data_IF_161333532753
#
_entry.id   IF_161333532753
#
_cell.length_a   1.000
_cell.length_b   1.000
_cell.length_c   1.000
_cell.angle_alpha   90.00
_cell.angle_beta   90.00
_cell.angle_gamma   90.00
#
_symmetry.space_group_name_H-M   'P 1'
#
loop_
_entity.id
_entity.type
_entity.pdbx_description
1 polymer ?
#
# COMPACT_ATOMS: atom_id res chain seq x y z
N UNK A 1 -29.52 2.55 -16.46
CA UNK A 1 -28.65 2.56 -17.95
C UNK A 1 -27.46 0.87 -17.78
N UNK A 2 -27.41 0.11 -18.67
CA UNK A 2 -26.31 -1.07 -18.59
C UNK A 2 -24.93 0.30 -19.43
N UNK A 3 -24.37 0.37 -18.24
CA UNK A 3 -23.20 0.60 -19.02
C UNK A 3 -21.93 -0.02 -19.68
N UNK A 4 -21.93 0.22 -21.26
CA UNK A 4 -21.28 -0.67 -21.98
C UNK A 4 -20.07 -1.30 -21.50
N UNK A 5 -19.98 -2.76 -22.04
CA UNK A 5 -18.86 -3.54 -20.71
C UNK A 5 -17.51 -2.84 -20.97
N UNK A 6 -17.35 -2.46 -22.26
CA UNK A 6 -16.28 -1.69 -22.67
C UNK A 6 -15.65 -0.93 -21.62
N UNK A 7 -16.42 0.68 -20.99
CA UNK A 7 -16.37 1.29 -20.63
C UNK A 7 -16.59 1.12 -19.53
N UNK A 8 -16.88 -0.07 -18.59
CA UNK A 8 -16.37 -0.52 -17.33
C UNK A 8 -15.21 -1.25 -16.94
N UNK A 9 -14.62 -1.68 -19.00
CA UNK A 9 -13.46 -2.62 -18.29
C UNK A 9 -12.14 -1.62 -18.03
N UNK A 10 -12.64 -0.38 -18.94
CA UNK A 10 -11.19 0.53 -19.00
C UNK A 10 -11.18 1.49 -17.55
N UNK A 11 -12.15 1.52 -17.22
CA UNK A 11 -12.57 2.27 -15.37
C UNK A 11 -11.75 1.50 -15.16
N UNK A 12 -12.00 0.06 -14.80
CA UNK A 12 -11.75 -0.98 -13.73
C UNK A 12 -10.01 -0.92 -14.18
N UNK A 13 -9.14 -1.11 -15.23
CA UNK A 13 -8.01 -0.92 -15.75
C UNK A 13 -7.22 0.54 -15.17
N UNK A 14 -7.72 1.39 -15.77
CA UNK A 14 -7.01 2.88 -14.71
C UNK A 14 -7.40 2.33 -13.13
N UNK A 15 -8.12 2.40 -12.99
CA UNK A 15 -8.17 2.50 -11.37
C UNK A 15 -6.77 0.98 -10.52
N UNK A 16 -6.95 0.03 -11.29
CA UNK A 16 -5.50 -1.06 -11.07
C UNK A 16 -4.26 -0.28 -11.35
N UNK A 17 -4.26 0.30 -12.35
CA UNK A 17 -2.77 1.08 -12.63
C UNK A 17 -2.79 2.31 -11.59
N UNK A 18 -4.02 2.95 -11.07
CA UNK A 18 -3.54 4.00 -10.49
C UNK A 18 -3.14 3.32 -9.20
N UNK A 19 -3.60 2.38 -8.60
CA UNK A 19 -3.38 1.45 -7.26
C UNK A 19 -1.90 1.20 -7.14
N UNK A 20 -1.67 0.46 -8.21
CA UNK A 20 -0.40 -0.14 -8.75
C UNK A 20 0.74 0.91 -8.75
N UNK A 21 0.41 2.41 -8.97
CA UNK A 21 1.48 3.58 -8.94
C UNK A 21 1.67 3.87 -7.40
N UNK A 22 0.28 3.80 -6.79
CA UNK A 22 -0.04 4.32 -5.74
C UNK A 22 1.41 3.46 -4.63
N UNK A 23 0.93 1.94 -4.84
CA UNK A 23 1.66 1.15 -3.87
C UNK A 23 2.95 1.41 -3.99
N UNK A 24 3.77 1.39 -5.07
CA UNK A 24 4.81 2.15 -5.31
C UNK A 24 5.40 3.36 -4.73
N UNK A 25 4.77 4.32 -4.78
CA UNK A 25 4.66 5.64 -4.55
C UNK A 25 4.70 5.54 -2.80
N UNK A 26 3.78 4.40 -2.35
CA UNK A 26 4.03 4.60 -1.46
C UNK A 26 5.29 3.73 -0.14
N UNK A 27 5.98 2.87 -1.54
CA UNK A 27 6.59 1.80 -0.84
C UNK A 27 8.24 3.19 -0.52
N UNK A 28 8.02 3.86 -1.94
CA UNK A 28 9.19 4.91 -1.85
C UNK A 28 8.96 5.75 -0.40
N UNK A 29 8.12 6.15 0.23
CA UNK A 29 7.29 6.55 0.81
C UNK A 29 7.81 6.37 2.31
N UNK A 30 7.77 5.07 2.74
CA UNK A 30 8.23 4.54 4.00
C UNK A 30 9.77 3.79 3.76
N UNK A 31 10.23 3.94 2.81
CA UNK A 31 12.02 3.75 2.16
C UNK A 31 12.20 5.10 2.96
N UNK A 32 11.75 5.95 2.60
CA UNK A 32 12.08 7.28 2.79
C UNK A 32 12.52 7.70 4.66
N UNK A 33 11.10 7.71 4.84
CA UNK A 33 10.52 7.39 6.55
C UNK A 33 11.29 6.01 7.31
N UNK A 34 11.20 5.38 6.73
CA UNK A 34 12.52 4.18 7.64
C UNK A 34 13.69 4.87 7.40
N UNK A 35 14.45 5.07 6.22
CA UNK A 35 15.67 5.75 6.75
C UNK A 35 16.09 7.01 7.83
N UNK A 36 14.85 7.83 7.53
CA UNK A 36 15.32 9.25 8.51
C UNK A 36 14.99 8.29 10.03
N UNK A 37 13.83 7.48 10.35
CA UNK A 37 13.81 7.05 11.65
C UNK A 37 14.89 5.67 12.11
N UNK A 38 15.21 5.43 11.66
CA UNK A 38 16.28 4.65 11.81
C UNK A 38 17.43 5.13 12.02
N UNK A 39 17.81 6.30 10.93
CA UNK A 39 19.01 7.49 11.23
C UNK A 39 19.38 7.92 12.51
N UNK A 40 17.79 8.25 12.97
CA UNK A 40 17.78 8.82 14.59
C UNK A 40 18.16 7.75 15.46
N UNK A 41 17.43 6.87 15.77
CA UNK A 41 17.81 5.77 16.77
C UNK A 41 19.31 5.34 16.98
N UNK A 42 20.02 5.25 15.62
CA UNK A 42 21.65 4.89 15.63
C UNK A 42 21.90 6.44 16.27
N UNK A 43 22.00 7.39 15.68
CA UNK A 43 22.81 8.38 16.54
C UNK A 43 22.17 8.56 17.70
N UNK A 44 21.03 7.93 18.38
CA UNK A 44 20.74 7.79 20.07
C UNK A 44 20.78 6.91 20.73
N UNK A 45 22.07 6.09 19.87
CA UNK A 45 22.90 4.54 20.71
C UNK A 45 21.67 3.68 20.83
N UNK A 46 20.58 3.46 20.03
CA UNK A 46 19.81 2.30 20.72
C UNK A 46 19.64 1.23 19.04
N UNK A 47 21.06 0.81 18.43
CA UNK A 47 21.46 0.32 17.76
C UNK A 47 20.36 -1.13 17.51
N UNK A 48 20.01 -2.00 18.72
CA UNK A 48 19.55 -3.12 18.91
C UNK A 48 18.38 -2.78 18.09
N UNK A 49 17.46 -2.05 19.03
CA UNK A 49 16.04 -1.42 18.15
C UNK A 49 16.14 -1.05 16.94
N UNK A 50 16.95 -0.26 16.49
CA UNK A 50 16.95 0.09 15.15
C UNK A 50 17.47 -0.78 14.01
N UNK A 51 17.64 -1.64 14.91
CA UNK A 51 17.99 -2.83 13.29
C UNK A 51 16.54 -4.27 13.28
N UNK A 52 16.24 -4.19 14.21
CA UNK A 52 14.51 -4.67 14.72
C UNK A 52 13.53 -4.16 13.53
N UNK A 53 13.83 -2.77 13.94
CA UNK A 53 12.70 -1.55 13.19
C UNK A 53 13.07 -1.93 12.16
N UNK A 54 14.36 -1.59 11.47
CA UNK A 54 14.85 -1.57 9.65
C UNK A 54 13.98 -3.10 9.33
N UNK A 55 14.17 -3.84 9.94
CA UNK A 55 13.49 -5.23 9.87
C UNK A 55 12.27 -5.49 9.08
N UNK A 56 11.06 -4.09 10.08
CA UNK A 56 9.65 -3.91 10.00
C UNK A 56 9.64 -3.13 8.96
N UNK A 57 10.10 -1.81 8.63
CA UNK A 57 9.98 -1.69 7.47
C UNK A 57 10.48 -1.97 6.24
N UNK A 58 11.86 -2.80 5.80
CA UNK A 58 11.76 -3.59 5.16
C UNK A 58 10.62 -4.76 4.22
N UNK A 59 10.09 -5.34 5.56
CA UNK A 59 9.05 -6.10 5.34
C UNK A 59 7.79 -5.18 4.59
N UNK A 60 7.35 -4.15 5.53
CA UNK A 60 6.28 -3.56 4.93
C UNK A 60 6.61 -2.84 3.52
N UNK A 61 7.58 -2.22 3.21
CA UNK A 61 8.29 -2.13 1.76
C UNK A 61 7.94 -3.09 0.78
N UNK A 62 8.40 -4.17 0.99
CA UNK A 62 8.05 -5.41 0.43
C UNK A 62 7.25 -5.61 0.29
N UNK A 63 6.05 -5.84 1.12
CA UNK A 63 4.47 -6.02 1.16
C UNK A 63 4.07 -5.18 -0.31
N UNK A 64 4.51 -3.78 0.22
CA UNK A 64 3.83 -2.77 -0.60
C UNK A 64 3.66 -3.17 -2.11
N UNK A 65 5.56 -3.40 -2.34
CA UNK A 65 6.02 -3.43 -4.03
C UNK A 65 5.53 -5.56 -4.25
N UNK A 66 4.99 -6.16 -3.44
CA UNK A 66 4.63 -7.49 -4.18
C UNK A 66 3.18 -6.90 -4.20
N UNK A 67 2.60 -6.74 -3.38
CA UNK A 67 1.01 -5.72 -4.03
C UNK A 67 0.80 -5.10 -5.16
N UNK A 68 2.07 -4.17 -5.81
CA UNK A 68 1.76 -3.48 -6.91
C UNK A 68 2.26 -4.37 -7.64
N UNK A 69 2.68 -5.53 -7.55
CA UNK A 69 3.13 -6.85 -8.73
C UNK A 69 1.92 -7.34 -9.10
N UNK A 70 1.38 -8.25 -7.87
CA UNK A 70 0.29 -8.82 -7.96
C UNK A 70 -1.33 -8.39 -8.28
N UNK A 71 -1.11 -7.34 -8.38
CA UNK A 71 -2.54 -6.06 -8.79
C UNK A 71 -3.19 -6.73 -9.34
N UNK A 72 -2.54 -7.18 -10.91
CA UNK A 72 -3.71 -7.38 -12.06
C UNK A 72 -3.53 -8.82 -12.26
N UNK A 73 -3.22 -9.80 -11.50
CA UNK A 73 -3.85 -11.24 -11.37
C UNK A 73 -5.33 -11.41 -10.69
N UNK A 74 -6.37 -11.28 -11.70
CA UNK A 74 -7.90 -11.29 -11.18
C UNK A 74 -7.86 -12.80 -10.02
N UNK A 75 -7.57 -12.87 -9.11
CA UNK A 75 -7.45 -13.88 -7.89
C UNK A 75 -8.00 -12.88 -6.98
N UNK A 76 -9.28 -13.80 -5.99
CA UNK A 76 -9.65 -13.14 -4.85
C UNK A 76 -8.59 -13.22 -3.40
N UNK A 77 -7.88 -13.50 -3.79
CA UNK A 77 -6.33 -13.66 -2.74
C UNK A 77 -5.73 -12.56 -2.50
N UNK A 78 -5.43 -11.93 -4.26
CA UNK A 78 -4.89 -10.86 -4.34
C UNK A 78 -5.22 -9.19 -3.60
N UNK A 79 -7.07 -9.46 -4.25
CA UNK A 79 -7.72 -8.51 -3.75
C UNK A 79 -7.49 -8.09 -2.21
N UNK A 80 -8.15 -9.45 -1.40
CA UNK A 80 -7.66 -9.59 0.17
C UNK A 80 -6.74 -9.16 0.23
N UNK A 81 -5.53 -9.41 -0.38
CA UNK A 81 -3.89 -9.19 -0.12
C UNK A 81 -3.77 -7.85 -0.07
N UNK A 82 -3.88 -6.66 -1.28
CA UNK A 82 -3.99 -5.59 -1.53
C UNK A 82 -5.12 -4.67 -0.30
N UNK A 83 -6.09 -5.17 0.15
CA UNK A 83 -6.39 -4.46 1.21
C UNK A 83 -5.80 -4.49 2.79
N UNK A 84 -5.68 -6.00 2.79
CA UNK A 84 -5.11 -6.11 4.12
C UNK A 84 -4.06 -5.70 4.27
N UNK A 85 -2.60 -5.65 3.64
CA UNK A 85 -1.31 -4.93 3.35
C UNK A 85 -1.90 -3.19 3.45
N UNK A 86 -2.78 -2.81 2.84
CA UNK A 86 -3.30 -1.26 2.58
C UNK A 86 -3.69 -1.11 4.15
N UNK A 87 -5.02 -1.86 4.67
CA UNK A 87 -5.74 -1.81 5.95
C UNK A 87 -4.50 -1.74 6.77
N UNK A 88 -2.99 -2.82 7.24
CA UNK A 88 -2.29 -2.80 7.95
C UNK A 88 -1.28 -1.04 7.89
N UNK A 89 -0.96 -1.08 7.16
CA UNK A 89 -0.42 0.14 6.93
C UNK A 89 -1.15 1.77 7.22
N UNK A 90 -2.45 1.63 6.84
CA UNK A 90 -3.10 2.31 7.49
C UNK A 90 -3.33 2.64 9.38
N UNK A 91 -3.46 1.46 9.46
CA UNK A 91 -4.07 0.95 11.21
C UNK A 91 -2.57 1.26 11.31
N UNK A 92 -0.80 1.55 11.11
CA UNK A 92 0.18 1.68 11.82
C UNK A 92 0.31 2.84 11.88
N UNK A 93 0.13 3.78 10.90
CA UNK A 93 -0.07 5.17 10.75
C UNK A 93 -0.88 5.81 11.64
N UNK A 94 -2.34 4.87 12.08
CA UNK A 94 -3.18 5.93 12.69
C UNK A 94 -2.69 5.80 14.31
N UNK A 95 -2.17 5.08 15.12
CA UNK A 95 -1.53 4.53 16.48
C UNK A 95 -0.28 5.06 16.17
N UNK A 96 0.72 5.64 15.31
CA UNK A 96 1.89 6.40 15.36
C UNK A 96 1.61 8.21 15.79
N UNK A 97 2.74 8.39 16.46
CA UNK A 97 2.88 10.11 16.69
C UNK A 97 2.95 10.93 14.79
N UNK A 98 2.07 11.81 14.47
CA UNK A 98 2.14 11.95 12.80
C UNK A 98 3.29 12.62 12.71
N UNK A 99 4.12 12.09 11.83
CA UNK A 99 5.19 13.10 10.47
C UNK A 99 4.31 13.11 9.62
N UNK A 100 4.95 14.26 8.93
CA UNK A 100 4.53 14.56 7.86
C UNK A 100 4.29 13.74 6.39
N UNK A 101 5.39 12.81 6.62
CA UNK A 101 5.75 11.58 5.72
C UNK A 101 4.85 10.66 5.99
N UNK A 102 4.15 10.00 7.06
CA UNK A 102 3.03 9.69 7.55
C UNK A 102 1.70 9.91 7.16
N UNK A 103 1.28 11.08 7.18
CA UNK A 103 0.14 12.14 6.22
C UNK A 103 0.21 11.78 5.33
N UNK A 104 1.64 11.87 4.41
CA UNK A 104 1.46 11.49 2.96
C UNK A 104 1.74 10.36 2.57
N UNK A 105 1.49 9.13 3.64
CA UNK A 105 1.44 7.91 3.66
C UNK A 105 -0.04 7.51 3.43
N UNK A 106 -0.78 8.14 4.40
CA UNK A 106 -2.18 7.68 5.06
C UNK A 106 -3.09 8.20 4.13
N UNK A 107 -2.46 9.26 3.17
CA UNK A 107 -3.76 9.90 2.54
C UNK A 107 -3.64 9.07 1.10
N UNK A 108 -2.36 8.37 0.56
CA UNK A 108 -2.03 7.68 -0.51
C UNK A 108 -2.52 6.12 -0.09
N UNK A 109 -2.44 5.49 1.20
CA UNK A 109 -3.71 4.54 1.41
C UNK A 109 -5.25 4.62 1.10
N UNK A 110 -5.28 6.28 1.41
CA UNK A 110 -7.12 6.14 1.40
C UNK A 110 -7.10 6.19 -0.10
N UNK A 111 -6.35 6.62 -0.91
CA UNK A 111 -6.04 6.52 -2.27
C UNK A 111 -6.83 5.25 -2.79
N UNK A 112 -5.51 4.38 -2.22
CA UNK A 112 -5.69 3.08 -3.02
C UNK A 112 -6.64 2.15 -2.56
N UNK A 113 -7.51 2.40 -0.90
CA UNK A 113 -9.22 2.08 -0.74
C UNK A 113 -9.85 2.27 -2.03
N UNK A 114 -9.92 4.05 -2.42
CA UNK A 114 -11.11 4.36 -3.29
C UNK A 114 -10.44 3.77 -4.81
N UNK A 115 -9.64 3.16 -4.88
CA UNK A 115 -9.39 2.80 -6.41
C UNK A 115 -9.67 0.81 -6.28
N UNK A 116 -9.23 0.26 -5.39
CA UNK A 116 -9.43 -0.70 -4.59
C UNK A 116 -10.75 -1.38 -4.49
N UNK A 117 -11.44 -0.75 -3.76
CA UNK A 117 -12.90 -0.98 -3.26
C UNK A 117 -13.51 -1.21 -4.58
N UNK A 118 -13.50 -0.41 -5.59
CA UNK A 118 -14.49 -0.23 -6.73
C UNK A 118 -14.08 -1.73 -7.30
N UNK A 119 -12.84 -2.27 -6.89
CA UNK A 119 -12.57 -3.33 -8.10
C UNK A 119 -13.11 -4.79 -7.59
N UNK A 120 -13.55 -4.87 -6.33
CA UNK A 120 -14.52 -6.10 -5.85
C UNK A 120 -14.59 -6.74 -6.95
N UNK A 121 -16.03 -6.09 -7.61
CA UNK A 121 -16.39 -7.26 -9.01
C UNK A 121 -15.36 -7.84 -10.31
N UNK A 122 -14.41 -7.06 -9.90
CA UNK A 122 -13.17 -7.46 -11.07
C UNK A 122 -12.84 -8.63 -10.47
N UNK A 123 -11.83 -9.17 -9.29
CA UNK A 123 -11.23 -9.67 -8.63
C UNK A 123 -12.44 -10.90 -7.95
N UNK A 124 -13.43 -11.00 -8.15
CA UNK A 124 -14.71 -12.26 -7.64
C UNK A 124 -15.65 -12.56 -9.10
N UNK A 125 -15.30 -12.17 -9.93
CA UNK A 125 -15.85 -12.67 -11.58
C UNK A 125 -15.00 -13.77 -11.30
N UNK A 126 -15.86 -14.90 -10.93
CA UNK A 126 -15.89 -16.69 -11.09
C UNK A 126 -14.63 -16.74 -12.20
N UNK A 127 -13.70 -17.45 -12.23
CA UNK A 127 -12.27 -17.97 -13.13
C UNK A 127 -13.29 -19.04 -13.21
#
# INVERSE_FOLDING_TARGET
MKVPRKRSQLIQEKRRRTARFLFYLNAVVWLVNGAIFISKMIADSNTITAALVAFFFLINVLALVVAARIIDSQEKWVFTAALAITGANTLMLALGLPDILDVVSLAINLIIFANLIPLKSYYYKEA
#
